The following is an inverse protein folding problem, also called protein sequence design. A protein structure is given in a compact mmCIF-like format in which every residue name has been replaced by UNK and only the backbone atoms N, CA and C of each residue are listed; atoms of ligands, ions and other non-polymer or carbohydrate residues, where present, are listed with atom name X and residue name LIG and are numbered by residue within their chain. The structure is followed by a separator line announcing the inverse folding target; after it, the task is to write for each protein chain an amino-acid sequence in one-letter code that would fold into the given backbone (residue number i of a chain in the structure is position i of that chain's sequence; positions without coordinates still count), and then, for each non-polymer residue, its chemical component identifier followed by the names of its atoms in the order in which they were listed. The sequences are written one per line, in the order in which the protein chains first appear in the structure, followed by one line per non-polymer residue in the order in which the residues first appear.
data_IF_609255404387
#
_entry.id   IF_609255404387
#
_cell.length_a   1.000
_cell.length_b   1.000
_cell.length_c   1.000
_cell.angle_alpha   90.00
_cell.angle_beta   90.00
_cell.angle_gamma   90.00
#
_symmetry.space_group_name_H-M   'P 1'
#
loop_
_entity.id
_entity.type
_entity.pdbx_description
1 polymer ?
#
# COMPACT_ATOMS: atom_id res chain seq x y z
N UNK A 1 -15.81 13.31 -7.32
CA UNK A 1 -15.15 12.18 -6.97
C UNK A 1 -13.92 12.03 -7.35
N UNK A 2 -12.80 11.59 -6.07
CA UNK A 2 -11.18 11.71 -6.79
C UNK A 2 -11.40 10.53 -7.02
N UNK A 3 -11.10 10.69 -9.04
CA UNK A 3 -10.62 9.63 -9.75
C UNK A 3 -9.74 8.75 -8.96
N UNK A 4 -9.47 7.68 -9.02
CA UNK A 4 -8.92 6.16 -9.55
C UNK A 4 -7.31 7.18 -10.13
N UNK A 5 -6.05 6.23 -9.24
CA UNK A 5 -4.77 6.74 -9.91
C UNK A 5 -4.41 5.66 -10.81
N UNK A 6 -4.94 6.07 -12.11
CA UNK A 6 -3.97 5.94 -13.28
C UNK A 6 -2.58 5.36 -13.00
N UNK A 7 -2.19 3.79 -13.29
CA UNK A 7 -0.36 3.77 -13.17
C UNK A 7 -0.67 3.06 -14.65
N UNK A 8 0.60 3.40 -15.09
CA UNK A 8 1.21 3.44 -16.38
C UNK A 8 1.25 1.24 -16.54
N UNK A 9 2.05 1.15 -17.75
CA UNK A 9 2.40 -0.08 -17.61
C UNK A 9 3.61 -0.03 -17.79
N UNK A 10 4.73 0.39 -17.26
CA UNK A 10 5.88 0.95 -16.80
C UNK A 10 5.73 1.05 -15.24
N UNK A 11 4.50 1.18 -14.66
CA UNK A 11 4.80 1.50 -13.80
C UNK A 11 4.52 3.08 -13.20
N UNK A 12 4.45 4.26 -14.42
CA UNK A 12 4.60 5.59 -13.93
C UNK A 12 2.96 5.74 -13.52
N UNK A 13 2.99 6.47 -12.24
CA UNK A 13 1.51 7.26 -11.74
C UNK A 13 1.93 8.94 -11.34
N UNK A 14 0.82 9.45 -11.11
CA UNK A 14 0.60 10.71 -10.76
C UNK A 14 -0.14 10.55 -9.40
N UNK A 15 0.63 11.29 -8.39
CA UNK A 15 0.03 12.17 -7.11
C UNK A 15 -0.05 13.63 -6.88
N UNK A 16 -1.27 14.00 -6.73
CA UNK A 16 -0.97 15.61 -6.90
C UNK A 16 -0.59 16.42 -8.28
N UNK A 17 0.61 17.18 -8.51
CA UNK A 17 1.74 17.03 -9.20
C UNK A 17 3.11 16.94 -9.68
N UNK A 18 2.98 15.38 -8.93
CA UNK A 18 4.45 14.94 -9.15
C UNK A 18 4.39 13.61 -9.90
N UNK A 19 5.28 13.54 -10.60
CA UNK A 19 5.37 11.58 -11.33
C UNK A 19 5.99 10.91 -10.40
N UNK A 20 5.51 9.74 -10.03
CA UNK A 20 6.20 8.56 -9.18
C UNK A 20 6.49 7.54 -9.78
N UNK A 21 7.50 6.68 -9.64
CA UNK A 21 7.87 5.33 -10.13
C UNK A 21 7.92 4.27 -9.40
N UNK A 22 7.27 3.22 -9.40
CA UNK A 22 6.79 2.05 -8.70
C UNK A 22 8.37 1.06 -10.03
N UNK A 23 8.99 0.89 -8.64
CA UNK A 23 10.42 0.25 -8.91
C UNK A 23 10.09 -1.20 -10.22
N UNK A 24 11.00 -1.57 -10.85
CA UNK A 24 11.24 -2.93 -11.32
C UNK A 24 11.61 -4.31 -10.60
N UNK A 25 12.63 -3.76 -9.83
CA UNK A 25 13.17 -4.59 -8.69
C UNK A 25 13.02 -4.12 -7.47
N UNK A 26 13.01 -5.06 -6.39
CA UNK A 26 13.14 -4.97 -5.03
C UNK A 26 14.12 -5.25 -4.16
N UNK A 27 14.56 -4.67 -2.81
CA UNK A 27 15.11 -5.79 -2.04
C UNK A 27 14.84 -6.41 -1.45
N UNK A 28 15.11 -7.63 -0.74
CA UNK A 28 14.61 -7.95 0.13
C UNK A 28 14.19 -7.66 1.36
N UNK A 29 14.37 -6.08 2.18
CA UNK A 29 14.33 -5.70 2.81
C UNK A 29 12.71 -4.70 2.06
N UNK A 30 12.72 -4.46 1.37
CA UNK A 30 11.57 -3.35 0.73
C UNK A 30 10.37 -4.78 0.34
N UNK A 31 10.93 -5.68 0.38
CA UNK A 31 9.78 -7.05 0.22
C UNK A 31 9.22 -7.25 1.46
N UNK A 32 10.15 -7.42 2.21
CA UNK A 32 9.88 -7.77 3.62
C UNK A 32 8.97 -6.96 4.47
N UNK A 33 9.67 -5.79 4.25
CA UNK A 33 9.01 -4.15 4.70
C UNK A 33 7.15 -4.14 3.93
N UNK A 34 7.27 -4.11 2.59
CA UNK A 34 6.03 -3.99 2.21
C UNK A 34 4.93 -5.19 3.07
N UNK A 35 5.25 -6.53 3.13
CA UNK A 35 4.53 -7.53 3.42
C UNK A 35 4.04 -7.25 5.10
N UNK A 36 5.40 -7.40 5.71
CA UNK A 36 5.03 -7.06 7.09
C UNK A 36 4.07 -5.79 7.51
N UNK A 37 3.88 -4.92 7.01
CA UNK A 37 2.80 -4.00 6.99
C UNK A 37 1.35 -3.97 6.50
N UNK A 38 1.48 -5.01 5.50
CA UNK A 38 0.06 -5.38 4.91
C UNK A 38 -0.44 -6.92 5.53
N UNK A 39 0.49 -7.68 6.67
CA UNK A 39 -0.05 -8.38 7.60
C UNK A 39 -1.37 -8.23 8.35
N UNK A 40 -2.11 -8.62 8.63
CA UNK A 40 -3.40 -8.37 9.20
C UNK A 40 -3.03 -8.21 11.30
N UNK A 41 -3.77 -7.53 11.20
CA UNK A 41 -3.46 -7.10 12.62
C UNK A 41 -4.06 -8.04 13.53
N UNK A 42 -3.20 -9.07 14.15
CA UNK A 42 -3.96 -10.01 15.37
C UNK A 42 -4.86 -9.31 16.25
N UNK A 43 -5.95 -10.19 16.18
CA UNK A 43 -6.94 -9.90 17.06
C UNK A 43 -6.13 -10.44 18.52
N UNK A 44 -5.86 -10.01 19.63
CA UNK A 44 -5.79 -10.08 20.81
C UNK A 44 -6.89 -10.47 21.68
N UNK A 45 -7.11 -11.61 22.22
CA UNK A 45 -8.05 -11.60 23.17
C UNK A 45 -8.05 -11.18 24.54
N UNK A 46 -6.85 -10.85 24.56
CA UNK A 46 -6.62 -9.65 26.27
C UNK A 46 -6.35 -8.49 25.71
N UNK A 47 -6.23 -8.10 24.64
CA UNK A 47 -6.02 -6.78 24.34
C UNK A 47 -7.48 -5.61 24.31
N UNK A 48 -7.48 -4.30 24.40
CA UNK A 48 -8.32 -3.36 24.11
C UNK A 48 -8.58 -3.82 22.72
N UNK A 49 -10.37 -4.10 22.79
CA UNK A 49 -10.84 -4.24 21.45
C UNK A 49 -10.68 -2.97 20.70
N UNK A 50 -10.12 -3.11 19.53
CA UNK A 50 -10.25 -1.75 18.96
C UNK A 50 -12.04 -1.89 18.33
N UNK A 51 -12.50 -0.62 18.06
CA UNK A 51 -13.92 -0.73 17.14
C UNK A 51 -13.26 -0.59 15.71
N UNK A 52 -14.16 -1.02 14.45
CA UNK A 52 -13.72 -1.17 13.62
C UNK A 52 -13.50 0.20 12.54
N UNK A 53 -14.06 0.93 13.04
CA UNK A 53 -13.52 2.29 12.59
C UNK A 53 -12.06 2.92 12.48
N UNK A 54 -11.67 2.20 13.82
CA UNK A 54 -10.25 2.81 14.43
C UNK A 54 -9.13 1.25 13.83
N UNK A 55 -9.78 0.17 13.11
CA UNK A 55 -9.03 -0.82 12.62
C UNK A 55 -9.27 -0.41 11.06
N UNK A 56 -10.52 0.18 10.53
CA UNK A 56 -10.11 0.49 8.96
C UNK A 56 -9.00 1.97 8.92
N UNK A 57 -9.16 2.85 10.11
CA UNK A 57 -8.29 3.93 9.50
C UNK A 57 -6.60 3.15 10.09
N UNK A 58 -6.46 2.22 10.61
CA UNK A 58 -5.04 1.54 10.63
C UNK A 58 -4.75 1.23 9.33
N UNK A 59 -5.71 0.22 8.92
CA UNK A 59 -5.14 -0.60 7.83
C UNK A 59 -4.99 0.63 6.70
N UNK A 60 -6.06 1.21 6.41
CA UNK A 60 -5.55 2.91 5.75
C UNK A 60 -4.22 3.28 6.26
N UNK A 61 -3.34 3.74 7.15
CA UNK A 61 -2.51 4.18 6.88
C UNK A 61 -1.28 3.09 6.80
N UNK A 62 -1.36 1.17 7.20
CA UNK A 62 -0.65 0.48 6.82
C UNK A 62 -0.34 0.89 5.31
N UNK A 63 -1.38 0.54 4.94
CA UNK A 63 -1.22 0.52 3.23
C UNK A 63 -0.36 1.50 2.49
N UNK A 64 -0.89 2.78 3.52
CA UNK A 64 0.03 4.21 2.76
C UNK A 64 1.46 3.87 3.14
N UNK A 65 1.11 3.33 4.41
CA UNK A 65 3.23 3.29 4.45
C UNK A 65 3.77 2.48 3.67
N UNK A 66 3.36 1.07 3.31
CA UNK A 66 4.17 -0.28 2.28
C UNK A 66 4.09 0.48 1.33
N UNK A 67 3.71 1.33 0.52
CA UNK A 67 3.76 2.20 -1.01
C UNK A 67 5.30 2.98 -0.59
N UNK A 68 5.24 3.67 1.11
CA UNK A 68 6.43 4.64 0.80
C UNK A 68 7.65 3.67 1.06
N UNK A 69 7.52 2.23 1.72
CA UNK A 69 8.45 1.89 1.92
C UNK A 69 9.17 1.16 0.50
N UNK A 70 8.17 1.15 -0.63
CA UNK A 70 8.75 0.22 -1.64
C UNK A 70 8.69 1.57 -2.60
N UNK A 71 8.44 2.67 -2.99
CA UNK A 71 8.01 3.58 -4.17
C UNK A 71 9.46 4.50 -3.36
N UNK A 72 10.48 4.49 -3.91
CA UNK A 72 11.35 5.80 -4.11
C UNK A 72 11.11 7.44 -3.95
N UNK A 73 11.18 8.12 -3.15
CA UNK A 73 10.58 9.53 -3.37
C UNK A 73 9.40 9.62 -3.13
N UNK A 74 8.18 8.75 -2.91
CA UNK A 74 7.29 8.72 -2.26
C UNK A 74 7.15 9.04 -1.04
N UNK A 75 6.96 10.24 -0.04
CA UNK A 75 7.01 10.28 1.39
C UNK A 75 5.66 10.14 1.75
N UNK A 76 5.56 9.15 2.85
CA UNK A 76 4.12 8.83 3.46
C UNK A 76 3.21 10.48 3.88
N UNK A 77 3.85 11.58 3.85
CA UNK A 77 2.63 12.65 3.99
C UNK A 77 2.06 12.93 2.48
N UNK A 78 2.97 12.55 1.17
CA UNK A 78 2.24 12.42 0.12
C UNK A 78 0.75 11.36 0.02
N UNK A 79 1.10 10.84 0.32
CA UNK A 79 -0.07 9.37 0.52
C UNK A 79 -0.49 9.40 1.59
N UNK A 80 -0.87 10.07 2.68
CA UNK A 80 -2.19 10.92 3.11
C UNK A 80 -2.84 11.48 2.71
N UNK A 81 -2.54 12.42 1.76
CA UNK A 81 -3.18 13.29 0.96
C UNK A 81 -4.05 12.82 -0.39
N UNK A 82 -3.13 11.72 -0.44
CA UNK A 82 -4.20 10.39 -1.69
C UNK A 82 -5.45 10.01 -1.01
N UNK A 83 -6.46 9.71 -1.58
CA UNK A 83 -7.45 9.22 -1.38
C UNK A 83 -7.18 7.55 -1.29
N UNK A 84 -8.28 7.23 -0.76
CA UNK A 84 -7.89 4.88 -0.21
C UNK A 84 -8.19 4.57 -1.81
N UNK A 85 -8.69 5.20 -2.65
CA UNK A 85 -9.43 4.52 -4.01
C UNK A 85 -7.83 5.13 -4.25
N UNK A 86 -7.03 5.68 -4.61
CA UNK A 86 -5.82 6.22 -5.15
C UNK A 86 -4.48 5.47 -4.63
N UNK A 87 -4.46 5.24 -3.79
CA UNK A 87 -3.65 3.90 -2.91
C UNK A 87 -3.89 2.68 -3.26
N UNK A 88 -5.90 2.38 -3.32
CA UNK A 88 -5.82 1.01 -3.65
C UNK A 88 -5.39 0.68 -5.01
N UNK A 89 -5.82 1.74 -6.40
CA UNK A 89 -5.29 0.97 -7.42
C UNK A 89 -3.78 1.01 -7.78
N UNK A 90 -3.21 1.36 -6.71
CA UNK A 90 -1.67 1.28 -6.73
C UNK A 90 -1.02 -0.12 -6.64
N UNK A 91 -1.79 -0.61 -5.48
CA UNK A 91 -1.88 -1.49 -4.55
C UNK A 91 -2.26 -2.77 -5.60
N UNK A 92 -3.49 -2.48 -6.07
CA UNK A 92 -3.91 -3.71 -7.66
C UNK A 92 -3.00 -3.83 -8.58
N UNK A 93 -2.34 -2.53 -9.18
CA UNK A 93 -1.40 -2.49 -10.35
C UNK A 93 -0.13 -3.43 -9.60
N UNK A 94 0.67 -3.27 -8.24
CA UNK A 94 1.53 -3.81 -7.73
C UNK A 94 1.41 -5.69 -7.92
N UNK A 95 -0.22 -5.76 -7.01
CA UNK A 95 -0.33 -7.19 -7.24
C UNK A 95 -0.29 -8.14 -8.44
N UNK A 96 -0.36 -7.24 -9.55
CA UNK A 96 -0.22 -7.94 -10.90
C UNK A 96 0.88 -7.73 -11.52
N UNK A 97 1.94 -6.77 -11.15
CA UNK A 97 3.06 -6.70 -11.91
C UNK A 97 3.89 -6.58 -11.78
N UNK A 98 3.93 -7.15 -10.49
CA UNK A 98 5.00 -7.26 -9.09
C UNK A 98 4.72 -8.48 -8.53
N UNK A 99 4.64 -9.61 -8.59
CA UNK A 99 4.33 -10.93 -7.94
C UNK A 99 4.90 -11.39 -6.68
N UNK A 100 6.45 -10.39 -6.77
CA UNK A 100 7.32 -11.00 -5.64
C UNK A 100 6.87 -9.82 -4.52
N UNK A 101 5.95 -9.54 -4.33
CA UNK A 101 5.53 -8.33 -3.39
C UNK A 101 4.45 -8.78 -3.00
N UNK A 102 3.60 -9.94 -3.65
CA UNK A 102 2.63 -10.61 -3.12
C UNK A 102 2.93 -12.15 -2.86
N UNK A 103 3.90 -12.37 -3.17
CA UNK A 103 3.90 -13.84 -3.02
C UNK A 103 3.70 -14.95 -1.98
N UNK A 104 3.62 -14.34 -0.60
CA UNK A 104 3.32 -15.06 0.36
C UNK A 104 2.49 -14.47 1.40
N UNK A 105 2.07 -13.24 0.48
CA UNK A 105 0.98 -12.74 1.58
C UNK A 105 -0.78 -13.31 0.47
N UNK A 106 -1.25 -13.95 1.17
CA UNK A 106 -2.74 -14.21 0.86
C UNK A 106 -3.62 -12.85 1.60
N UNK A 107 -3.42 -12.08 0.59
CA UNK A 107 -4.17 -10.58 0.92
C UNK A 107 -5.64 -10.80 0.77
N UNK A 108 -6.40 -11.18 1.43
CA UNK A 108 -7.94 -11.05 1.15
C UNK A 108 -8.44 -9.84 1.29
N UNK A 109 -8.37 -9.10 -0.04
CA UNK A 109 -8.93 -7.87 -0.46
C UNK A 109 -10.24 -7.91 -0.57
N UNK A 110 -10.62 -8.06 0.52
CA UNK A 110 -12.49 -7.83 1.14
C UNK A 110 -12.59 -6.45 0.90
#
# INVERSE_FOLDING_TARGET
MPRACKVGPDGTFVIGKRSHQIPETFSDRQVHSFRTLLEPIPDNPSGPSMSDSLRRKQRDYLMRRSLAAVIPGLPLKVLQKASMTQVRSIHEWIARHRPELMSDAEVTLE
#
